data_IF_759686720743
#
_entry.id   IF_759686720743
#
_cell.length_a   1.000
_cell.length_b   1.000
_cell.length_c   1.000
_cell.angle_alpha   90.00
_cell.angle_beta   90.00
_cell.angle_gamma   90.00
#
_symmetry.space_group_name_H-M   'P 1'
#
loop_
_entity.id
_entity.type
_entity.pdbx_description
1 polymer ?
#
# COMPACT_ATOMS: atom_id res chain seq x y z
N UNK A 1 13.36 -3.47 -23.01
CA UNK A 1 13.11 -2.96 -21.34
C UNK A 1 11.67 -3.27 -21.34
N UNK A 2 11.68 -4.11 -20.25
CA UNK A 2 10.24 -4.79 -19.99
C UNK A 2 9.33 -2.91 -19.25
N UNK A 3 8.12 -2.77 -19.22
CA UNK A 3 7.72 -1.79 -18.68
C UNK A 3 8.16 -1.65 -17.15
N UNK A 4 8.11 -2.52 -16.29
CA UNK A 4 8.04 -2.52 -14.91
C UNK A 4 9.68 -2.77 -14.46
N UNK A 5 10.59 -2.79 -15.46
CA UNK A 5 11.67 -1.74 -15.59
C UNK A 5 11.90 -0.71 -15.60
N UNK A 6 11.21 -0.06 -16.23
CA UNK A 6 11.17 1.58 -17.04
C UNK A 6 10.58 2.11 -15.27
N UNK A 7 9.47 1.76 -14.66
CA UNK A 7 9.00 1.66 -12.92
C UNK A 7 9.57 2.06 -12.29
N UNK A 8 10.48 0.67 -12.11
CA UNK A 8 11.41 0.70 -11.24
C UNK A 8 12.19 1.60 -11.13
N UNK A 9 13.26 1.69 -12.23
CA UNK A 9 13.99 3.46 -12.31
C UNK A 9 13.19 4.41 -12.16
N UNK A 10 12.35 4.40 -12.63
CA UNK A 10 11.70 6.04 -12.13
C UNK A 10 11.46 5.97 -10.68
N UNK A 11 10.77 4.68 -10.08
CA UNK A 11 11.07 4.99 -8.60
C UNK A 11 12.20 4.87 -8.24
N UNK A 12 12.85 4.65 -7.92
CA UNK A 12 14.57 4.54 -7.62
C UNK A 12 15.05 6.31 -8.08
N UNK A 13 14.83 6.75 -9.17
CA UNK A 13 15.24 8.07 -9.48
C UNK A 13 14.70 8.97 -8.58
N UNK A 14 13.33 8.53 -8.04
CA UNK A 14 12.41 9.84 -7.22
C UNK A 14 12.61 9.59 -5.81
N UNK A 15 12.85 8.17 -5.52
CA UNK A 15 12.88 8.30 -3.92
C UNK A 15 14.29 8.97 -3.49
N UNK A 16 15.39 8.29 -4.33
CA UNK A 16 16.58 9.28 -4.28
C UNK A 16 16.93 10.68 -4.22
N UNK A 17 15.77 11.32 -4.97
CA UNK A 17 15.57 13.01 -4.71
C UNK A 17 15.08 13.25 -3.69
N UNK A 18 13.53 12.76 -3.01
CA UNK A 18 12.47 12.87 -2.39
C UNK A 18 12.61 12.35 -1.55
N UNK A 19 12.54 10.95 -0.95
CA UNK A 19 12.51 10.21 -0.12
C UNK A 19 13.72 8.91 -0.12
N UNK A 20 14.94 9.05 0.73
CA UNK A 20 16.09 8.17 0.47
C UNK A 20 15.49 7.12 1.65
N UNK A 21 14.70 7.21 1.92
CA UNK A 21 15.11 5.74 3.06
C UNK A 21 14.01 4.56 2.79
N UNK A 22 13.79 4.63 1.98
CA UNK A 22 13.25 3.50 1.05
C UNK A 22 14.20 2.16 0.96
N UNK A 23 13.75 1.09 1.52
CA UNK A 23 15.01 0.29 1.14
C UNK A 23 14.45 -1.03 0.31
N UNK A 24 14.82 -1.77 -0.66
CA UNK A 24 14.85 -2.57 -1.98
C UNK A 24 14.59 -3.57 -0.93
N UNK A 25 13.96 -4.89 -1.40
CA UNK A 25 13.70 -6.06 -0.73
C UNK A 25 13.28 -7.04 -1.63
N UNK A 26 14.30 -8.07 -1.56
CA UNK A 26 14.57 -9.41 -2.67
C UNK A 26 13.21 -10.10 -2.65
N UNK A 27 12.58 -9.96 -3.91
CA UNK A 27 11.05 -10.91 -4.19
C UNK A 27 10.98 -11.53 -5.30
N UNK A 28 10.47 -12.63 -5.30
CA UNK A 28 10.43 -13.80 -6.42
C UNK A 28 9.70 -12.87 -7.36
N UNK A 29 8.64 -11.86 -8.04
CA UNK A 29 7.82 -11.70 -9.21
C UNK A 29 7.86 -9.62 -8.68
N UNK A 30 8.52 -9.37 -9.30
CA UNK A 30 8.87 -8.05 -9.53
C UNK A 30 9.14 -7.06 -8.12
N UNK A 31 9.61 -6.10 -8.10
CA UNK A 31 10.35 -5.58 -6.86
C UNK A 31 9.08 -4.65 -5.92
N UNK A 32 9.71 -4.73 -4.49
CA UNK A 32 9.58 -4.06 -3.53
C UNK A 32 10.71 -3.58 -2.68
N UNK A 33 9.59 -2.24 -1.92
CA UNK A 33 10.52 -1.48 -0.79
C UNK A 33 9.78 -1.30 0.51
N UNK A 34 10.70 -1.27 1.16
CA UNK A 34 9.58 -0.91 3.15
C UNK A 34 10.48 0.54 2.57
N UNK A 35 10.04 0.94 3.69
CA UNK A 35 10.24 2.39 4.43
C UNK A 35 9.99 1.84 6.00
N UNK A 36 10.50 1.80 6.71
CA UNK A 36 10.39 1.99 8.33
C UNK A 36 9.91 3.74 8.98
N UNK A 37 8.74 4.00 8.80
CA UNK A 37 8.38 5.12 9.12
C UNK A 37 7.86 4.52 10.72
N UNK A 38 8.21 5.42 12.27
CA UNK A 38 7.39 4.98 13.09
C UNK A 38 6.25 6.15 13.25
N UNK A 39 5.13 5.51 13.17
CA UNK A 39 4.38 4.28 13.69
C UNK A 39 4.33 3.42 12.77
N UNK A 40 4.14 3.48 11.69
CA UNK A 40 3.53 2.12 10.79
C UNK A 40 4.56 2.14 9.77
N UNK A 41 4.89 0.47 8.97
CA UNK A 41 5.68 0.28 8.10
C UNK A 41 4.76 0.58 7.28
N UNK A 42 5.46 1.19 6.16
CA UNK A 42 5.16 1.22 4.38
C UNK A 42 5.88 0.41 4.19
N UNK A 43 5.24 0.29 2.56
CA UNK A 43 5.54 -0.78 1.71
C UNK A 43 5.32 -0.39 0.30
N UNK A 44 5.97 -0.31 -0.80
CA UNK A 44 5.59 -0.04 -1.57
C UNK A 44 6.05 -1.07 -3.11
N UNK A 45 5.36 -1.89 -3.34
CA UNK A 45 5.94 -2.80 -4.72
C UNK A 45 5.42 -2.65 -6.07
N UNK A 46 5.91 -2.85 -7.21
CA UNK A 46 5.43 -2.67 -8.61
C UNK A 46 5.83 -4.44 -8.92
N UNK A 47 4.63 -5.19 -9.35
CA UNK A 47 4.58 -6.31 -9.37
C UNK A 47 4.08 -6.84 -11.33
N UNK A 48 4.53 -7.64 -11.12
CA UNK A 48 4.51 -8.20 -12.77
C UNK A 48 2.96 -9.20 -13.03
N UNK A 49 2.22 -8.30 -13.92
CA UNK A 49 0.76 -9.01 -13.86
C UNK A 49 0.87 -9.72 -15.47
N UNK A 50 1.84 -10.23 -16.28
CA UNK A 50 1.64 -10.77 -17.29
C UNK A 50 0.38 -11.93 -17.63
N UNK A 51 -0.36 -11.32 -18.32
CA UNK A 51 -0.14 -10.47 -19.59
C UNK A 51 -0.69 -9.28 -19.29
N UNK A 52 -1.08 -8.48 -18.38
CA UNK A 52 -1.67 -6.98 -18.10
C UNK A 52 -0.06 -5.96 -17.61
N UNK A 53 -0.83 -4.74 -17.34
CA UNK A 53 -0.30 -4.15 -17.42
C UNK A 53 0.37 -4.22 -15.63
N UNK A 54 1.46 -4.12 -15.50
CA UNK A 54 2.14 -4.06 -14.40
C UNK A 54 1.10 -3.32 -13.17
N UNK A 55 1.10 -4.28 -11.67
CA UNK A 55 0.32 -2.70 -10.50
C UNK A 55 1.69 -2.25 -9.97
N UNK A 56 1.02 -1.48 -9.43
CA UNK A 56 1.84 -0.41 -8.32
C UNK A 56 1.00 -0.73 -7.11
N UNK A 57 1.32 -1.01 -6.39
CA UNK A 57 0.82 -0.93 -4.77
C UNK A 57 1.76 -0.54 -3.28
N UNK A 58 0.55 0.39 -3.00
CA UNK A 58 1.60 0.76 -1.61
C UNK A 58 0.30 0.80 -0.43
N UNK A 59 1.62 -0.26 0.25
CA UNK A 59 0.80 -0.89 1.43
C UNK A 59 1.10 -0.05 2.89
N UNK A 60 0.03 0.20 3.76
CA UNK A 60 0.18 0.45 5.35
C UNK A 60 0.54 -1.13 6.08
N UNK A 61 1.20 -1.54 7.09
CA UNK A 61 0.90 -2.50 7.53
C UNK A 61 0.98 -2.54 8.94
N UNK A 62 -0.21 -2.90 9.54
CA UNK A 62 -1.19 -2.21 10.74
C UNK A 62 -0.27 -3.48 11.88
N UNK A 63 -0.72 -3.25 12.96
CA UNK A 63 -0.39 -4.05 14.51
C UNK A 63 -1.82 -4.61 14.01
N UNK A 64 -1.50 -5.79 15.04
CA UNK A 64 -2.51 -6.63 15.30
C UNK A 64 -3.62 -6.51 16.23
N UNK A 65 -4.08 -5.22 16.59
CA UNK A 65 -5.20 -4.33 17.29
C UNK A 65 -6.01 -3.90 16.31
N UNK A 66 -5.93 -3.77 15.24
CA UNK A 66 -6.58 -3.46 13.79
C UNK A 66 -7.86 -4.21 13.42
N UNK A 67 -7.45 -5.52 14.04
CA UNK A 67 -8.37 -6.59 13.64
C UNK A 67 -9.58 -6.38 14.29
N UNK A 68 -9.27 -5.76 15.47
CA UNK A 68 -10.76 -5.30 16.14
C UNK A 68 -11.07 -4.31 16.04
N UNK A 69 -10.90 -3.57 14.75
CA UNK A 69 -11.98 -2.53 14.34
C UNK A 69 -12.67 -2.57 13.23
N UNK A 70 -13.38 -1.32 12.88
CA UNK A 70 -14.17 -1.32 11.40
C UNK A 70 -13.59 -1.27 10.45
N UNK A 71 -12.30 -1.59 10.36
CA UNK A 71 -11.29 -1.08 9.51
C UNK A 71 -11.63 -1.60 8.06
N UNK A 72 -12.38 -3.09 7.78
CA UNK A 72 -12.67 -3.73 7.35
C UNK A 72 -14.24 -3.14 6.25
N UNK A 73 -15.02 -2.25 7.17
CA UNK A 73 -16.16 -1.69 6.73
C UNK A 73 -15.61 -0.44 5.71
N UNK A 74 -14.63 0.31 6.45
CA UNK A 74 -14.35 1.52 6.29
C UNK A 74 -13.79 1.39 4.64
N UNK A 75 -12.89 0.39 4.28
CA UNK A 75 -12.44 -0.26 3.35
C UNK A 75 -13.35 -0.36 2.07
N UNK A 76 -13.91 -1.25 2.16
CA UNK A 76 -15.42 -1.40 1.76
C UNK A 76 -16.20 -0.08 0.89
N UNK A 77 -16.75 0.79 1.99
CA UNK A 77 -17.15 1.84 1.56
C UNK A 77 -16.25 3.29 1.14
N UNK A 78 -15.24 3.02 1.17
CA UNK A 78 -14.42 4.33 1.01
C UNK A 78 -13.87 4.50 -0.55
N UNK A 79 -14.70 5.87 -0.98
CA UNK A 79 -14.77 6.20 -2.64
C UNK A 79 -13.31 6.45 -2.83
N UNK A 80 -12.47 5.43 -3.34
CA UNK A 80 -11.63 5.16 -3.83
C UNK A 80 -11.10 5.19 -5.72
N UNK A 81 -10.37 5.89 -5.89
CA UNK A 81 -9.92 5.42 -7.55
C UNK A 81 -9.28 4.25 -7.68
N UNK A 82 -8.44 3.63 -6.02
CA UNK A 82 -7.29 3.03 -6.36
C UNK A 82 -8.30 1.34 -5.98
N UNK A 83 -7.89 0.20 -5.90
CA UNK A 83 -8.38 -1.05 -5.72
C UNK A 83 -8.05 -0.99 -4.26
N UNK A 84 -8.76 -0.49 -3.17
CA UNK A 84 -8.26 -0.92 -2.14
C UNK A 84 -8.65 -2.14 -1.51
N UNK A 85 -7.18 -3.07 -0.37
CA UNK A 85 -7.82 -4.21 -0.34
C UNK A 85 -7.06 -4.47 1.51
N UNK A 86 -7.76 -5.77 2.25
CA UNK A 86 -7.13 -5.52 3.29
C UNK A 86 -6.69 -7.52 3.16
N UNK A 87 -5.51 -7.51 3.54
CA UNK A 87 -4.96 -8.99 3.60
C UNK A 87 -4.02 -9.00 4.97
N UNK A 88 -4.73 -10.58 5.45
CA UNK A 88 -4.28 -11.04 6.95
C UNK A 88 -3.08 -11.77 6.83
N UNK A 89 -2.03 -11.08 7.01
CA UNK A 89 -0.70 -12.26 7.02
C UNK A 89 -0.15 -12.10 8.45
N UNK A 90 0.43 -13.19 8.85
CA UNK A 90 1.49 -13.31 10.40
C UNK A 90 0.96 -12.27 11.42
N UNK A 91 -0.94 -12.49 11.46
CA UNK A 91 -1.48 -11.64 12.40
C UNK A 91 -1.32 -9.92 12.15
N UNK A 92 -0.48 -9.47 10.98
CA UNK A 92 -0.58 -8.32 10.79
C UNK A 92 -2.03 -7.98 9.66
N UNK A 93 -2.20 -6.47 10.04
CA UNK A 93 -3.49 -6.10 8.69
C UNK A 93 -2.53 -5.45 7.93
N UNK A 94 -2.61 -5.83 6.45
CA UNK A 94 -1.90 -4.99 5.43
C UNK A 94 -3.25 -4.41 4.56
N UNK A 95 -3.07 -3.62 4.42
CA UNK A 95 -3.98 -2.44 4.03
C UNK A 95 -3.34 -2.07 3.04
N UNK A 96 -3.48 -2.34 1.80
CA UNK A 96 -3.37 -1.88 0.32
C UNK A 96 -4.31 -1.00 -0.39
N UNK A 97 -3.59 -0.12 -1.32
CA UNK A 97 -3.78 0.58 -2.48
C UNK A 97 -2.95 0.22 -3.96
N UNK A 98 -3.79 -0.22 -4.74
CA UNK A 98 -3.45 -0.87 -5.92
C UNK A 98 -3.97 -0.08 -7.07
N UNK A 99 -3.09 0.32 -8.06
CA UNK A 99 -2.97 1.11 -9.27
C UNK A 99 -2.86 -0.02 -10.40
N UNK A 100 -3.32 -0.23 -11.52
CA UNK A 100 -2.55 -0.68 -12.70
C UNK A 100 -1.96 0.32 -13.51
N UNK A 101 -0.97 0.32 -14.29
CA UNK A 101 -0.09 1.27 -14.93
C UNK A 101 -0.67 1.84 -15.92
N UNK A 102 -1.87 1.23 -16.91
CA UNK A 102 -2.93 1.70 -17.61
C UNK A 102 -3.35 2.73 -17.24
N UNK A 103 -4.07 2.90 -15.54
CA UNK A 103 -4.70 3.98 -15.11
C UNK A 103 -4.07 4.93 -14.38
N UNK A 104 -2.67 4.79 -14.61
CA UNK A 104 -1.85 6.17 -14.00
C UNK A 104 -1.62 7.50 -14.52
N UNK A 105 -2.73 8.41 -13.74
CA UNK A 105 -2.70 9.24 -14.76
C UNK A 105 -1.84 10.68 -14.19
N UNK A 106 -1.45 10.49 -13.17
CA UNK A 106 -0.13 11.23 -12.55
C UNK A 106 0.63 10.44 -12.17
N UNK A 107 2.26 11.64 -11.96
CA UNK A 107 3.63 10.62 -11.78
C UNK A 107 3.84 9.65 -10.53
N UNK A 108 4.48 8.58 -10.74
CA UNK A 108 4.57 7.30 -9.82
C UNK A 108 4.88 8.37 -7.96
N UNK A 109 5.32 8.97 -7.71
CA UNK A 109 5.24 9.52 -6.81
C UNK A 109 4.11 10.57 -6.24
N UNK A 110 2.90 10.75 -7.32
CA UNK A 110 1.95 11.33 -6.94
C UNK A 110 1.03 10.27 -6.69
N UNK A 111 1.10 9.24 -7.22
CA UNK A 111 0.63 7.79 -7.22
C UNK A 111 0.99 7.61 -5.37
N UNK A 112 2.43 7.59 -5.00
CA UNK A 112 2.38 7.05 -3.50
C UNK A 112 1.62 7.84 -2.63
N UNK A 113 2.14 9.75 -3.07
CA UNK A 113 1.43 10.29 -2.20
C UNK A 113 0.33 10.33 -2.18
N UNK A 114 -0.52 10.14 -2.77
CA UNK A 114 -1.86 9.99 -2.76
C UNK A 114 -2.93 8.98 -2.07
N UNK A 115 -2.11 7.65 -2.76
CA UNK A 115 -2.61 6.39 -1.84
C UNK A 115 -2.22 6.71 -0.46
N UNK A 116 -0.65 6.85 -0.10
CA UNK A 116 -0.65 7.07 1.54
C UNK A 116 -1.72 8.08 1.89
N UNK A 117 -2.31 9.28 1.55
CA UNK A 117 -3.02 10.11 2.25
C UNK A 117 -4.55 9.16 1.93
N UNK A 118 -5.02 8.60 1.18
CA UNK A 118 -6.27 8.23 1.37
C UNK A 118 -5.93 6.57 2.61
N UNK A 119 -5.04 6.02 2.73
CA UNK A 119 -5.15 5.25 3.49
C UNK A 119 -5.12 5.74 5.12
N UNK A 120 -4.24 6.73 5.09
CA UNK A 120 -4.02 7.26 6.29
C UNK A 120 -5.77 7.76 6.62
N UNK A 121 -6.48 8.26 6.06
CA UNK A 121 -7.57 9.15 5.94
C UNK A 121 -8.75 7.84 6.65
N UNK A 122 -8.83 6.43 6.19
CA UNK A 122 -9.05 5.88 6.37
C UNK A 122 -9.04 4.68 8.03
N UNK A 123 -7.50 5.17 8.20
CA UNK A 123 -7.38 4.66 9.69
C UNK A 123 -7.61 5.81 10.42
N UNK A 124 -7.89 6.93 10.46
CA UNK A 124 -8.76 8.10 10.91
C UNK A 124 -10.00 7.66 10.81
N UNK A 125 -10.58 7.44 10.08
CA UNK A 125 -12.11 6.98 10.54
C UNK A 125 -11.98 5.69 11.02
N UNK A 126 -11.94 4.32 11.57
CA UNK A 126 -11.72 3.56 12.24
C UNK A 126 -12.32 3.54 14.06
N UNK A 127 -13.09 2.82 13.77
CA UNK A 127 -13.61 2.83 15.89
C UNK A 127 -12.96 1.63 15.98
N UNK A 128 -13.00 1.28 17.40
CA UNK A 128 -12.58 -0.02 18.26
C UNK A 128 -13.97 -0.70 18.42
N UNK A 129 -14.20 -2.05 18.16
CA UNK A 129 -15.17 -2.72 18.15
C UNK A 129 -15.30 -2.99 19.58
N UNK A 130 -16.25 -3.17 20.76
CA UNK A 130 -16.54 -3.43 22.22
C UNK A 130 -15.79 -4.73 22.23
N UNK A 131 -14.91 -5.02 23.29
CA UNK A 131 -14.94 -6.22 23.54
C UNK A 131 -16.03 -7.33 23.84
N UNK A 132 -16.52 -8.27 23.30
CA UNK A 132 -17.83 -9.14 23.88
C UNK A 132 -17.24 -9.66 25.27
N UNK A 133 -18.28 -8.68 26.01
CA UNK A 133 -18.12 -9.56 27.43
C UNK A 133 -18.96 -10.74 27.04
N UNK A 134 -17.92 -11.11 27.99
CA UNK A 134 -18.01 -12.72 28.52
C UNK A 134 -19.47 -12.43 29.47
N UNK A 135 -20.58 -13.29 29.46
CA UNK A 135 -21.32 -12.89 30.58
C UNK A 135 -21.41 -14.44 31.01
#
# INVERSE_FOLDING_TARGET
>A
MKLIQFYRQLFLEAINMYEPVWEEDAVSFGYRWHKRNYPLREQFQIRDMDPEYPALMYSLILPEAYLETTIYEEIKRYPSKYELSIVILNRQVWLNATLQTDKLQDSLMGFLYQSRGELMNILDCIIRLPAETEV
#
